data_IF_696316611327
#
_entry.id   IF_696316611327
#
_cell.length_a   1.000
_cell.length_b   1.000
_cell.length_c   1.000
_cell.angle_alpha   90.00
_cell.angle_beta   90.00
_cell.angle_gamma   90.00
#
_symmetry.space_group_name_H-M   'P 1'
#
loop_
_entity.id
_entity.type
_entity.pdbx_description
1 polymer ?
#
# COMPACT_ATOMS: atom_id res chain seq x y z
N UNK A 1 49.18 18.45 17.20
CA UNK A 1 48.34 18.98 16.54
C UNK A 1 47.91 17.90 15.56
N UNK A 2 48.65 17.42 14.84
CA UNK A 2 47.98 16.59 14.02
C UNK A 2 47.63 15.26 14.41
N UNK A 3 47.85 14.65 15.52
CA UNK A 3 46.85 13.79 16.36
C UNK A 3 45.55 13.89 16.22
N UNK A 4 45.04 15.39 17.56
CA UNK A 4 43.92 15.59 17.13
C UNK A 4 42.93 15.90 16.09
N UNK A 5 43.46 16.08 15.20
CA UNK A 5 43.11 16.13 13.46
C UNK A 5 42.26 14.88 13.27
N UNK A 6 42.98 14.08 13.88
CA UNK A 6 42.64 12.43 13.26
C UNK A 6 41.60 11.99 14.21
N UNK A 7 41.41 12.38 15.35
CA UNK A 7 39.90 12.13 16.14
C UNK A 7 39.27 12.98 15.93
N UNK A 8 39.32 14.07 15.38
CA UNK A 8 38.09 15.24 14.36
C UNK A 8 37.19 14.26 12.93
N UNK A 9 38.28 13.93 12.14
CA UNK A 9 37.70 13.50 11.65
C UNK A 9 37.27 11.50 11.51
N UNK A 10 37.47 10.73 12.52
CA UNK A 10 37.08 10.05 12.78
C UNK A 10 35.56 10.10 13.03
N UNK A 11 35.37 10.71 14.35
CA UNK A 11 34.28 11.71 14.54
C UNK A 11 33.34 11.99 14.03
N UNK A 12 33.65 12.58 12.78
CA UNK A 12 32.70 12.94 11.56
C UNK A 12 32.51 12.09 10.89
N UNK A 13 32.61 11.03 10.62
CA UNK A 13 32.01 9.76 9.65
C UNK A 13 31.34 8.79 10.80
N UNK A 14 31.05 9.16 12.16
CA UNK A 14 30.09 8.20 12.66
C UNK A 14 28.94 8.73 12.59
N UNK A 15 28.84 10.04 11.56
CA UNK A 15 27.78 10.78 12.19
C UNK A 15 27.13 10.33 10.62
N UNK A 16 27.56 9.31 9.67
CA UNK A 16 26.92 8.61 8.34
C UNK A 16 25.74 7.63 9.21
N UNK A 17 24.51 8.86 9.68
CA UNK A 17 23.19 8.37 10.01
C UNK A 17 22.97 7.31 8.71
N UNK A 18 22.67 6.01 9.53
CA UNK A 18 21.86 4.81 9.01
C UNK A 18 20.57 5.81 9.26
N UNK A 19 20.44 5.99 7.90
CA UNK A 19 18.55 5.93 7.61
C UNK A 19 18.30 4.25 7.49
N UNK A 20 17.91 3.84 8.46
CA UNK A 20 17.28 2.83 8.77
C UNK A 20 16.02 3.59 8.40
N UNK A 21 15.39 2.22 7.07
CA UNK A 21 14.09 2.51 6.30
C UNK A 21 13.33 1.96 7.33
N UNK A 22 12.21 3.14 7.78
CA UNK A 22 11.55 2.42 9.07
C UNK A 22 10.44 1.50 8.20
N UNK A 23 10.48 0.64 9.07
CA UNK A 23 9.28 -0.49 8.29
C UNK A 23 8.09 -0.14 8.31
N UNK A 24 7.45 0.07 6.98
CA UNK A 24 6.37 0.15 6.87
C UNK A 24 5.20 -0.88 6.65
N UNK A 25 3.67 -0.48 7.69
CA UNK A 25 3.11 -1.05 7.84
C UNK A 25 1.68 -0.71 7.21
N UNK A 26 0.85 -1.21 6.57
CA UNK A 26 -0.31 -1.56 5.85
C UNK A 26 -1.46 -2.32 6.02
N UNK A 27 -2.67 -1.56 6.47
CA UNK A 27 -3.66 -2.34 6.10
C UNK A 27 -4.61 -2.12 4.80
N UNK A 28 -4.78 -3.31 4.19
CA UNK A 28 -6.06 -3.29 2.97
C UNK A 28 -6.90 -3.41 3.61
N UNK A 29 -8.00 -2.61 3.01
CA UNK A 29 -9.56 -3.35 3.23
C UNK A 29 -10.17 -3.07 2.42
N UNK A 30 -10.96 -4.53 0.98
CA UNK A 30 -11.08 -4.61 -0.03
C UNK A 30 -12.63 -4.60 0.47
N UNK A 31 -13.21 -2.92 -0.49
CA UNK A 31 -14.59 -3.06 0.25
C UNK A 31 -15.43 -3.12 -1.12
N UNK A 32 -16.89 -4.25 -0.50
CA UNK A 32 -17.69 -4.39 -1.83
C UNK A 32 -18.81 -3.05 -1.25
N UNK A 33 -19.47 -2.85 -2.70
CA UNK A 33 -20.86 -1.73 -2.01
C UNK A 33 -21.43 -2.57 -2.71
N UNK A 34 -23.12 -2.70 -2.94
CA UNK A 34 -24.29 -2.77 -3.81
C UNK A 34 -24.22 -1.58 -4.50
N UNK A 35 -24.96 -2.25 -5.94
CA UNK A 35 -24.56 -1.28 -6.69
C UNK A 35 -25.91 -0.23 -6.88
N UNK A 36 -26.74 -0.05 -5.85
CA UNK A 36 -28.14 1.18 -5.60
C UNK A 36 -27.07 1.76 -4.24
N UNK A 37 -26.21 1.52 -4.28
CA UNK A 37 -25.67 2.40 -2.98
C UNK A 37 -24.14 3.12 -3.49
N UNK A 38 -23.59 3.15 -4.29
CA UNK A 38 -22.87 3.79 -5.35
C UNK A 38 -22.58 5.06 -4.87
N UNK A 39 -23.79 6.23 -4.87
CA UNK A 39 -24.21 7.30 -4.61
C UNK A 39 -23.64 8.03 -3.23
N UNK A 40 -24.16 7.01 -2.39
CA UNK A 40 -24.19 7.19 -0.88
C UNK A 40 -22.25 7.11 0.01
N UNK A 41 -21.93 6.39 -1.03
CA UNK A 41 -20.47 5.73 -0.83
C UNK A 41 -19.69 7.05 -1.48
N UNK A 42 -20.20 8.26 -1.98
CA UNK A 42 -19.07 9.54 -2.45
C UNK A 42 -19.30 10.31 -0.76
N UNK A 43 -20.20 10.07 0.30
CA UNK A 43 -20.51 10.89 1.08
C UNK A 43 -20.02 10.45 2.22
N UNK A 44 -19.67 9.08 2.21
CA UNK A 44 -18.77 7.98 3.33
C UNK A 44 -17.24 8.51 2.90
N UNK A 45 -16.96 8.18 1.82
CA UNK A 45 -15.25 8.80 1.40
C UNK A 45 -14.91 10.22 2.39
N UNK A 46 -16.19 11.03 1.75
CA UNK A 46 -15.64 12.60 2.43
C UNK A 46 -15.74 12.48 4.02
N UNK A 47 -16.99 12.05 4.98
CA UNK A 47 -16.69 11.55 5.88
C UNK A 47 -15.62 10.84 6.53
N UNK A 48 -14.98 9.13 6.00
CA UNK A 48 -13.95 8.76 6.65
C UNK A 48 -12.53 9.68 6.29
N UNK A 49 -12.55 10.47 5.17
CA UNK A 49 -11.46 11.49 5.22
C UNK A 49 -11.35 12.59 5.96
N UNK A 50 -12.39 12.80 7.04
CA UNK A 50 -12.10 13.83 7.97
C UNK A 50 -11.95 12.76 9.51
N UNK A 51 -12.17 11.67 9.30
CA UNK A 51 -12.41 10.91 10.50
C UNK A 51 -10.78 9.98 10.30
N UNK A 52 -10.12 10.15 9.45
CA UNK A 52 -8.71 9.46 9.11
C UNK A 52 -7.98 10.88 9.84
N UNK A 53 -8.08 11.89 8.96
CA UNK A 53 -7.30 13.27 9.58
C UNK A 53 -6.85 13.46 10.76
N UNK A 54 -7.79 12.96 11.62
CA UNK A 54 -8.32 12.88 13.03
C UNK A 54 -6.98 11.85 13.93
N UNK A 55 -7.10 10.61 13.21
CA UNK A 55 -6.61 9.70 13.43
C UNK A 55 -4.84 9.77 13.14
N UNK A 56 -4.59 10.60 11.64
CA UNK A 56 -3.46 11.21 11.79
C UNK A 56 -2.52 12.39 12.60
N UNK A 57 -3.61 13.55 12.90
CA UNK A 57 -3.08 14.19 13.58
C UNK A 57 -2.94 13.74 15.29
N UNK A 58 -3.49 12.78 15.59
CA UNK A 58 -2.95 11.78 16.77
C UNK A 58 -2.35 10.77 16.74
N UNK A 59 -1.21 11.21 15.69
CA UNK A 59 -0.33 10.48 15.43
C UNK A 59 -0.23 8.64 15.31
N UNK A 60 -1.68 7.87 14.97
CA UNK A 60 -2.15 6.94 15.23
C UNK A 60 -1.78 6.25 13.75
N UNK A 61 -1.55 6.91 12.66
CA UNK A 61 -1.41 6.41 11.73
C UNK A 61 -0.34 7.51 10.39
N UNK A 62 0.20 7.13 10.00
CA UNK A 62 0.91 7.91 9.20
C UNK A 62 0.53 8.32 7.68
N UNK A 63 -0.70 7.85 6.90
CA UNK A 63 -1.41 7.98 6.25
C UNK A 63 -2.59 7.04 6.22
N UNK A 64 -3.84 7.67 4.88
CA UNK A 64 -4.95 6.84 4.54
C UNK A 64 -5.14 7.54 3.12
N UNK A 65 -5.58 6.12 1.90
CA UNK A 65 -5.30 6.54 0.40
C UNK A 65 -7.20 5.83 0.75
N UNK A 66 -7.71 5.93 -0.08
CA UNK A 66 -8.65 5.75 -0.55
C UNK A 66 -8.88 5.47 -2.45
N UNK A 67 -9.00 4.11 -3.11
CA UNK A 67 -8.77 4.16 -4.58
C UNK A 67 -9.90 3.78 -4.70
N UNK A 68 -10.29 3.44 -5.85
CA UNK A 68 -11.07 2.83 -6.80
C UNK A 68 -11.01 2.13 -7.76
N UNK A 69 -11.33 0.97 -7.71
CA UNK A 69 -11.26 -0.22 -8.70
C UNK A 69 -11.64 0.08 -9.86
N UNK A 70 -10.99 -0.33 -11.05
CA UNK A 70 -11.42 -0.29 -12.55
C UNK A 70 -12.00 -2.01 -12.40
N UNK A 71 -13.18 -1.92 -13.24
CA UNK A 71 -14.57 -2.75 -13.50
C UNK A 71 -13.66 -4.04 -14.30
N UNK A 72 -12.60 -4.76 -14.12
CA UNK A 72 -11.89 -5.75 -14.58
C UNK A 72 -12.82 -7.37 -14.48
N UNK A 73 -14.02 -7.37 -15.39
CA UNK A 73 -14.39 -8.95 -15.54
C UNK A 73 -15.79 -8.46 -14.62
N UNK A 74 -16.67 -9.71 -15.25
CA UNK A 74 -18.20 -9.51 -15.41
C UNK A 74 -18.43 -10.12 -13.71
N UNK A 75 -17.56 -9.97 -12.99
CA UNK A 75 -17.70 -10.15 -11.21
C UNK A 75 -16.38 -9.53 -10.41
N UNK A 76 -16.29 -8.04 -10.16
CA UNK A 76 -15.28 -7.83 -9.67
C UNK A 76 -16.17 -8.05 -8.05
N UNK A 77 -15.52 -8.79 -7.05
CA UNK A 77 -16.09 -8.71 -5.79
C UNK A 77 -16.33 -7.33 -5.07
N UNK A 78 -14.90 -6.29 -5.26
CA UNK A 78 -14.76 -5.01 -4.60
C UNK A 78 -15.08 -4.29 -5.78
N UNK A 79 -15.49 -3.05 -5.45
CA UNK A 79 -15.52 -1.55 -5.97
C UNK A 79 -14.10 -0.77 -5.58
N UNK A 80 -14.20 -0.70 -4.32
CA UNK A 80 -13.14 0.01 -3.61
C UNK A 80 -11.77 -0.87 -2.50
N UNK A 81 -10.42 -0.37 -2.27
CA UNK A 81 -9.44 -0.72 -1.76
C UNK A 81 -9.57 0.83 -0.44
N UNK A 82 -9.48 0.76 0.35
CA UNK A 82 -8.68 1.21 1.49
C UNK A 82 -7.41 1.22 2.04
N UNK A 83 -6.48 1.65 2.05
CA UNK A 83 -5.15 1.25 2.80
C UNK A 83 -4.69 2.42 3.98
N UNK A 84 -4.69 1.97 4.85
CA UNK A 84 -4.43 2.87 6.10
C UNK A 84 -2.83 2.29 6.29
N UNK A 85 -2.30 3.53 6.46
CA UNK A 85 -0.53 3.38 6.78
C UNK A 85 -0.13 3.52 8.10
N UNK A 86 1.12 2.71 8.74
CA UNK A 86 1.13 2.76 10.00
C UNK A 86 2.55 2.88 10.02
N UNK A 87 3.67 3.00 11.03
CA UNK A 87 5.11 2.87 11.50
C UNK A 87 5.67 1.78 12.35
N UNK A 88 3.77 1.12 12.68
CA UNK A 88 4.42 0.20 13.67
C UNK A 88 2.79 -0.39 14.31
N UNK A 89 3.53 -2.23 14.35
CA UNK A 89 2.75 -2.90 13.98
C UNK A 89 1.89 -3.20 15.15
N UNK A 90 1.97 -2.69 16.29
CA UNK A 90 0.64 -2.27 17.17
C UNK A 90 -0.32 -0.98 16.68
N UNK A 91 0.37 -0.04 16.45
CA UNK A 91 -0.45 1.03 16.17
C UNK A 91 -1.54 0.03 14.63
N UNK A 92 -1.26 -0.77 13.75
CA UNK A 92 -2.11 -1.50 12.91
C UNK A 92 -2.58 -2.38 13.23
N UNK A 93 -2.35 -2.71 14.67
CA UNK A 93 -3.39 -3.81 14.93
C UNK A 93 -4.58 -3.43 15.84
N UNK A 94 -4.15 -2.19 16.68
CA UNK A 94 -5.32 -2.08 18.02
C UNK A 94 -5.33 -0.19 18.00
N UNK A 95 -4.86 0.38 16.34
CA UNK A 95 -4.57 1.68 16.74
C UNK A 95 -5.95 2.68 16.00
N UNK A 96 -7.11 1.50 15.84
CA UNK A 96 -8.24 2.06 15.27
C UNK A 96 -9.16 1.19 15.40
N UNK A 97 -9.36 1.41 16.77
CA UNK A 97 -10.48 0.37 17.65
C UNK A 97 -11.82 1.43 17.41
N UNK A 98 -13.04 0.56 17.45
CA UNK A 98 -13.86 1.57 17.11
C UNK A 98 -14.24 2.64 18.15
N UNK A 99 -13.92 2.42 19.77
CA UNK A 99 -14.31 3.58 20.41
C UNK A 99 -13.80 4.95 20.12
N UNK A 100 -12.20 4.49 19.57
CA UNK A 100 -11.61 5.77 19.68
C UNK A 100 -11.84 6.53 17.61
N UNK A 101 -12.65 5.35 16.94
CA UNK A 101 -12.93 6.24 15.75
C UNK A 101 -14.17 6.87 15.97
N UNK A 102 -14.87 6.14 17.27
CA UNK A 102 -16.17 7.09 17.24
C UNK A 102 -15.49 8.60 17.78
N UNK A 103 -15.16 8.15 18.90
CA UNK A 103 -13.99 9.43 19.53
C UNK A 103 -13.79 10.76 18.23
N UNK A 104 -12.93 10.30 16.85
CA UNK A 104 -12.24 10.89 16.10
C UNK A 104 -13.70 11.58 15.10
N UNK A 105 -14.74 10.37 14.95
CA UNK A 105 -15.42 10.98 14.34
C UNK A 105 -16.78 12.07 15.05
N UNK A 106 -16.64 12.14 16.67
CA UNK A 106 -16.95 13.26 17.39
C UNK A 106 -16.15 14.70 17.16
N UNK A 107 -14.80 14.43 17.20
CA UNK A 107 -13.96 15.80 17.26
C UNK A 107 -14.18 16.10 15.04
N UNK A 108 -14.39 15.58 14.20
CA UNK A 108 -14.45 15.76 12.87
C UNK A 108 -16.17 16.48 12.86
N UNK A 109 -16.81 16.26 14.09
CA UNK A 109 -18.23 16.60 13.34
C UNK A 109 -18.83 17.28 15.31
N UNK A 110 -18.30 18.19 15.54
CA UNK A 110 -18.56 18.71 16.86
C UNK A 110 -19.76 19.67 16.76
N UNK A 111 -21.37 19.40 15.61
CA UNK A 111 -22.27 20.33 15.58
C UNK A 111 -23.19 19.12 15.97
N UNK A 112 -22.65 17.48 16.13
CA UNK A 112 -23.76 16.45 16.20
C UNK A 112 -23.97 16.15 18.17
N UNK A 113 -24.91 15.45 18.43
CA UNK A 113 -24.83 15.12 19.94
C UNK A 113 -24.49 14.08 19.08
N UNK A 114 -24.27 13.09 20.92
CA UNK A 114 -23.32 12.22 20.84
C UNK A 114 -24.15 10.95 20.17
N UNK A 115 -25.94 10.64 20.29
CA UNK A 115 -26.30 10.08 19.57
C UNK A 115 -26.53 9.97 17.95
N UNK A 116 -26.40 11.32 17.92
CA UNK A 116 -26.10 11.46 16.41
C UNK A 116 -24.83 11.04 15.83
N UNK A 117 -23.80 11.26 16.55
CA UNK A 117 -22.65 11.11 16.20
C UNK A 117 -22.41 9.03 16.25
N UNK A 118 -23.08 8.78 17.23
CA UNK A 118 -22.92 7.10 16.71
C UNK A 118 -23.53 6.58 15.47
N UNK A 119 -24.71 7.43 15.14
CA UNK A 119 -25.92 6.49 13.89
C UNK A 119 -25.25 7.30 12.87
N UNK A 120 -24.50 8.13 12.65
CA UNK A 120 -23.37 8.49 11.67
C UNK A 120 -22.70 7.44 11.08
N UNK A 121 -21.73 7.32 12.05
CA UNK A 121 -21.18 6.57 12.26
C UNK A 121 -21.06 4.75 11.91
N UNK A 122 -22.12 4.38 12.47
CA UNK A 122 -23.09 3.05 12.22
C UNK A 122 -23.32 3.03 10.76
N UNK A 123 -23.77 4.40 10.58
CA UNK A 123 -24.69 4.12 9.12
C UNK A 123 -23.64 4.42 7.76
N UNK A 124 -22.59 4.86 8.13
CA UNK A 124 -21.10 4.76 7.81
C UNK A 124 -20.20 3.47 7.70
N UNK A 125 -20.84 2.83 8.63
CA UNK A 125 -20.15 1.40 8.81
C UNK A 125 -20.95 -0.18 7.74
N UNK A 126 -22.40 0.49 8.07
CA UNK A 126 -23.10 -0.09 7.22
C UNK A 126 -23.21 -0.18 5.72
N UNK A 127 -22.55 0.84 5.01
CA UNK A 127 -22.19 0.76 3.35
C UNK A 127 -21.28 0.01 3.11
N UNK A 128 -20.84 -0.41 3.79
CA UNK A 128 -20.34 -1.22 3.21
C UNK A 128 -19.86 -3.38 3.47
N UNK A 129 -19.88 -4.02 2.93
CA UNK A 129 -19.39 -4.86 3.28
C UNK A 129 -17.34 -5.18 2.92
N UNK A 130 -16.78 -5.55 3.41
CA UNK A 130 -15.65 -5.77 4.37
C UNK A 130 -14.88 -7.56 4.06
N UNK A 131 -15.13 -7.64 2.43
CA UNK A 131 -15.08 -9.60 2.27
C UNK A 131 -13.18 -9.94 2.72
N UNK A 132 -12.65 -9.04 2.40
CA UNK A 132 -10.88 -9.30 2.66
C UNK A 132 -10.49 -7.51 3.27
N UNK A 133 -9.56 -8.06 3.87
CA UNK A 133 -8.73 -7.55 5.07
C UNK A 133 -7.27 -8.14 5.07
N UNK A 134 -6.15 -7.41 4.67
CA UNK A 134 -4.95 -7.88 4.44
C UNK A 134 -4.13 -6.66 5.38
N UNK A 135 -3.19 -7.29 6.41
CA UNK A 135 -2.45 -6.83 7.33
C UNK A 135 -0.94 -6.78 6.55
N UNK A 136 0.07 -6.29 6.28
CA UNK A 136 0.77 -6.10 5.70
C UNK A 136 2.11 -5.22 6.24
N UNK A 137 3.35 -5.88 5.63
CA UNK A 137 4.42 -5.76 6.05
C UNK A 137 5.48 -5.02 4.64
N UNK A 138 5.53 -3.56 4.75
CA UNK A 138 6.55 -3.67 3.48
C UNK A 138 7.82 -4.54 3.65
N UNK A 139 8.51 -5.01 2.87
CA UNK A 139 9.54 -5.62 2.52
C UNK A 139 10.60 -4.75 1.89
N UNK A 140 10.51 -3.91 0.86
CA UNK A 140 11.31 -3.67 -0.33
C UNK A 140 10.70 -2.45 -1.19
N UNK A 141 10.81 -1.74 -1.35
CA UNK A 141 10.57 -0.45 -2.07
C UNK A 141 11.51 0.09 -2.99
N UNK A 142 11.21 0.76 -4.20
CA UNK A 142 11.94 1.92 -4.93
C UNK A 142 12.26 2.90 -4.48
N UNK A 143 13.51 3.54 -4.55
CA UNK A 143 13.97 4.54 -3.63
C UNK A 143 13.97 5.81 -4.95
N UNK A 144 12.62 6.63 -4.30
CA UNK A 144 11.74 7.38 -5.12
C UNK A 144 11.76 8.58 -4.49
N UNK A 145 10.90 9.98 -5.31
CA UNK A 145 10.45 10.68 -4.45
C UNK A 145 8.67 11.13 -5.31
N UNK A 146 8.20 10.15 -5.45
CA UNK A 146 6.98 10.07 -6.43
C UNK A 146 5.77 10.40 -5.25
N UNK A 147 5.09 11.69 -6.04
CA UNK A 147 3.95 12.25 -5.43
C UNK A 147 2.86 11.41 -5.41
N UNK A 148 2.14 10.98 -4.27
CA UNK A 148 0.44 10.65 -3.85
C UNK A 148 -0.14 11.69 -4.38
N UNK A 149 -1.37 11.80 -5.23
CA UNK A 149 -2.17 12.89 -5.31
C UNK A 149 -3.68 11.78 -6.40
N UNK A 150 -4.52 12.74 -5.90
CA UNK A 150 -5.46 12.21 -7.03
C UNK A 150 -5.64 11.78 -7.74
N UNK A 151 -6.11 10.96 -8.95
CA UNK A 151 -5.70 10.33 -10.04
C UNK A 151 -4.42 9.64 -10.54
N UNK A 152 -3.75 9.29 -9.67
CA UNK A 152 -2.59 8.67 -9.50
C UNK A 152 -3.59 7.15 -9.93
N UNK A 153 -2.49 6.05 -10.76
CA UNK A 153 -2.85 4.96 -11.16
C UNK A 153 -2.26 3.48 -10.13
N UNK A 154 -2.74 2.32 -9.86
CA UNK A 154 -2.23 1.63 -9.21
C UNK A 154 -2.40 0.32 -9.88
N UNK A 155 -1.58 -0.66 -10.04
CA UNK A 155 -1.75 -1.98 -9.55
C UNK A 155 -1.73 -2.94 -8.74
N UNK A 156 -2.09 -3.39 -8.09
CA UNK A 156 -2.16 -4.13 -6.97
C UNK A 156 -2.49 -5.67 -7.42
N UNK A 157 -0.65 -6.33 -7.08
CA UNK A 157 -0.58 -7.39 -7.84
C UNK A 157 -1.11 -8.27 -6.55
N UNK A 158 -2.10 -9.37 -6.08
CA UNK A 158 -1.54 -10.37 -5.08
C UNK A 158 -1.10 -11.75 -5.81
N UNK A 159 0.01 -11.96 -4.86
CA UNK A 159 0.62 -13.30 -5.03
C UNK A 159 0.61 -14.00 -4.25
N UNK A 160 0.77 -15.62 -4.31
CA UNK A 160 1.48 -16.45 -3.36
C UNK A 160 2.63 -17.53 -3.43
N UNK A 161 3.44 -17.39 -2.44
CA UNK A 161 4.33 -17.94 -2.66
C UNK A 161 3.97 -19.16 -2.88
N UNK A 162 5.14 -20.10 -3.52
CA UNK A 162 5.13 -21.78 -4.07
C UNK A 162 5.55 -22.26 -2.58
N UNK A 163 4.80 -23.50 -2.17
CA UNK A 163 5.12 -24.09 -1.45
C UNK A 163 6.43 -24.14 -1.13
N UNK A 164 7.64 -23.91 0.20
CA UNK A 164 8.78 -24.49 -0.07
C UNK A 164 9.70 -23.38 -0.48
N UNK A 165 9.61 -21.94 -1.39
CA UNK A 165 10.08 -21.10 -2.12
C UNK A 165 9.89 -19.54 -1.30
N UNK A 166 9.48 -19.91 -0.36
CA UNK A 166 8.89 -18.27 0.31
C UNK A 166 10.22 -17.39 0.35
N UNK A 167 11.51 -18.04 0.55
CA UNK A 167 12.89 -17.06 0.84
C UNK A 167 13.32 -16.70 -0.40
N UNK A 168 13.16 -17.80 -1.50
CA UNK A 168 13.79 -17.59 -2.97
C UNK A 168 12.81 -16.56 -3.74
N UNK A 169 11.74 -16.80 -3.36
CA UNK A 169 10.86 -15.82 -4.05
C UNK A 169 11.06 -14.13 -3.73
N UNK A 170 11.01 -13.99 -1.91
CA UNK A 170 11.34 -12.75 -1.71
C UNK A 170 12.93 -12.11 -2.09
N UNK A 171 13.71 -13.26 -2.33
CA UNK A 171 14.89 -12.71 -2.48
C UNK A 171 14.95 -12.36 -4.20
N UNK A 172 13.88 -13.04 -4.99
CA UNK A 172 14.04 -12.52 -6.68
C UNK A 172 13.22 -11.43 -6.64
N UNK A 173 12.12 -10.94 -5.95
CA UNK A 173 11.80 -9.74 -5.44
C UNK A 173 12.70 -8.28 -5.15
N UNK A 174 13.41 -8.94 -4.27
CA UNK A 174 14.86 -7.61 -3.93
C UNK A 174 16.28 -7.67 -4.70
N UNK A 175 16.10 -8.94 -5.59
CA UNK A 175 17.43 -8.62 -6.22
C UNK A 175 17.27 -8.56 -7.44
N UNK A 176 16.27 -8.97 -8.03
CA UNK A 176 16.00 -9.03 -9.17
C UNK A 176 14.91 -8.34 -10.15
N UNK A 177 14.17 -8.21 -9.42
CA UNK A 177 12.58 -7.34 -9.70
C UNK A 177 12.46 -6.23 -9.22
N UNK A 178 13.49 -5.52 -8.31
CA UNK A 178 13.44 -3.94 -7.71
C UNK A 178 14.63 -3.11 -8.19
N UNK A 179 15.07 -3.91 -8.78
CA UNK A 179 16.34 -3.19 -9.85
C UNK A 179 15.94 -2.30 -11.22
N UNK A 180 14.84 -4.05 -11.48
CA UNK A 180 13.88 -3.31 -12.85
C UNK A 180 13.31 -2.22 -12.67
N UNK A 181 12.36 -2.49 -11.41
CA UNK A 181 11.60 -1.27 -11.12
C UNK A 181 11.95 0.25 -10.91
N UNK A 182 13.38 -0.03 -10.39
CA UNK A 182 14.42 1.46 -10.57
C UNK A 182 14.12 2.02 -11.70
N UNK A 183 14.58 0.84 -12.85
CA UNK A 183 15.31 1.30 -14.37
C UNK A 183 14.12 1.89 -14.72
N UNK A 184 12.60 1.19 -14.56
CA UNK A 184 11.41 2.07 -15.04
C UNK A 184 11.40 2.99 -14.58
N UNK A 185 11.51 3.36 -13.19
CA UNK A 185 11.41 4.85 -12.58
C UNK A 185 12.14 5.70 -12.97
N UNK A 186 13.34 5.32 -13.47
CA UNK A 186 14.64 6.29 -13.82
C UNK A 186 14.25 6.73 -15.50
N UNK A 187 13.98 5.62 -15.79
CA UNK A 187 13.07 6.27 -17.67
C UNK A 187 11.83 6.96 -17.53
N UNK A 188 11.05 7.23 -16.18
CA UNK A 188 9.95 8.01 -16.59
C UNK A 188 8.58 6.97 -16.72
N UNK A 189 8.80 5.58 -16.88
CA UNK A 189 7.82 4.72 -17.33
C UNK A 189 7.36 3.91 -15.76
N UNK A 190 7.58 4.25 -14.50
CA UNK A 190 6.81 3.81 -13.36
C UNK A 190 6.83 5.19 -12.40
N UNK A 191 6.04 5.50 -11.28
CA UNK A 191 6.14 6.57 -10.64
C UNK A 191 6.62 5.66 -9.48
N UNK A 192 6.13 4.73 -8.47
CA UNK A 192 6.72 3.77 -7.74
C UNK A 192 6.37 2.59 -7.40
N UNK A 193 7.63 1.65 -7.10
CA UNK A 193 6.92 0.24 -6.60
C UNK A 193 6.95 -0.39 -4.89
N UNK A 194 6.14 -1.49 -4.82
CA UNK A 194 6.34 -1.62 -3.91
C UNK A 194 6.19 -3.37 -3.30
N UNK A 195 7.05 -3.92 -2.40
CA UNK A 195 6.71 -5.31 -2.13
C UNK A 195 6.37 -5.22 -0.81
N UNK A 196 5.70 -6.42 -0.99
CA UNK A 196 5.03 -6.59 0.88
C UNK A 196 4.73 -7.78 1.10
N UNK A 197 4.95 -8.13 2.16
CA UNK A 197 4.28 -9.01 2.80
C UNK A 197 3.28 -9.35 3.68
N UNK A 198 2.75 -10.37 3.54
CA UNK A 198 0.56 -10.46 4.54
C UNK A 198 1.49 -11.05 6.10
N UNK A 199 1.35 -9.91 6.90
CA UNK A 199 1.38 -10.31 8.18
C UNK A 199 0.12 -11.53 9.28
N UNK A 200 -1.49 -10.67 8.62
CA UNK A 200 -2.30 -11.66 8.75
C UNK A 200 -2.92 -11.17 7.03
N UNK A 201 -4.30 -12.30 7.12
CA UNK A 201 -3.89 -13.81 7.94
C UNK A 201 -2.92 -14.98 7.10
N UNK A 202 -2.53 -15.62 7.74
CA UNK A 202 -1.37 -16.68 7.65
C UNK A 202 -2.00 -17.72 7.74
N UNK A 203 -1.58 -19.35 6.95
CA UNK A 203 -1.41 -19.93 6.63
C UNK A 203 -1.89 -20.72 5.69
N UNK A 204 -2.09 -22.15 5.38
CA UNK A 204 -2.55 -22.88 3.57
C UNK A 204 -3.45 -22.29 2.88
N UNK A 205 -4.08 -22.27 3.92
CA UNK A 205 -5.97 -21.48 3.02
C UNK A 205 -6.10 -20.30 3.07
N UNK A 206 -4.25 -19.08 3.61
CA UNK A 206 -4.59 -17.78 2.80
C UNK A 206 -4.27 -17.93 1.07
N UNK A 207 -5.68 -16.78 1.19
CA UNK A 207 -5.24 -16.71 -0.61
C UNK A 207 -4.14 -15.62 -1.16
N UNK A 208 -3.52 -15.08 -0.27
CA UNK A 208 -2.25 -14.43 -1.17
C UNK A 208 -1.41 -14.40 0.29
N UNK A 209 -0.25 -14.27 0.18
CA UNK A 209 1.08 -14.08 0.90
C UNK A 209 1.77 -12.69 0.74
N UNK A 210 1.66 -11.86 -0.53
CA UNK A 210 2.39 -11.38 -0.70
C UNK A 210 1.52 -10.44 -1.86
N UNK A 211 1.77 -9.01 -1.46
CA UNK A 211 1.42 -7.84 -2.63
C UNK A 211 2.76 -7.03 -3.40
N UNK A 212 2.43 -6.49 -5.07
CA UNK A 212 2.96 -5.35 -4.60
C UNK A 212 2.30 -4.46 -5.26
N UNK A 213 2.90 -3.24 -5.21
CA UNK A 213 1.88 -1.92 -5.76
C UNK A 213 2.80 -1.31 -6.72
N UNK A 214 2.03 -1.81 -7.49
CA UNK A 214 3.02 -0.62 -8.70
C UNK A 214 2.12 0.39 -9.29
N UNK A 215 3.39 1.72 -9.06
CA UNK A 215 2.31 3.15 -9.21
C UNK A 215 2.62 4.24 -10.53
N UNK A 216 1.88 4.68 -10.88
CA UNK A 216 1.86 5.05 -12.37
C UNK A 216 1.00 6.65 -11.79
N UNK A 217 1.85 7.64 -12.51
CA UNK A 217 1.27 8.84 -12.18
C UNK A 217 -0.25 9.04 -13.13
N UNK A 218 -0.56 8.28 -14.11
CA UNK A 218 -1.69 8.10 -15.35
C UNK A 218 -1.67 7.19 -16.08
N UNK A 219 -2.64 6.41 -17.07
CA UNK A 219 -2.94 5.43 -17.76
C UNK A 219 -2.27 5.79 -18.53
N UNK A 220 -1.58 6.99 -19.32
CA UNK A 220 -0.08 7.05 -20.41
C UNK A 220 0.99 6.20 -20.01
N UNK A 221 1.46 6.55 -18.87
CA UNK A 221 2.64 6.15 -17.96
C UNK A 221 2.44 4.27 -17.68
N UNK A 222 1.37 4.03 -17.28
CA UNK A 222 0.69 2.41 -17.29
C UNK A 222 1.38 2.21 -18.46
N UNK A 223 0.45 2.13 -19.73
CA UNK A 223 0.54 1.63 -20.71
C UNK A 223 2.07 1.71 -21.57
N UNK A 224 2.74 2.76 -21.70
CA UNK A 224 3.91 2.81 -22.16
C UNK A 224 5.01 1.79 -21.23
N UNK A 225 4.51 1.68 -19.85
CA UNK A 225 5.40 0.43 -19.04
C UNK A 225 5.30 -0.68 -19.60
N UNK A 226 4.10 -1.29 -19.71
CA UNK A 226 4.01 -2.08 -20.32
C UNK A 226 4.53 -2.88 -22.35
N UNK A 227 4.30 -1.93 -22.71
CA UNK A 227 5.04 -1.90 -23.68
C UNK A 227 6.77 -1.86 -24.52
N UNK A 228 7.14 -1.83 -23.04
CA UNK A 228 8.67 -1.28 -22.83
C UNK A 228 9.07 -2.60 -22.34
N UNK A 229 8.15 -3.57 -21.81
CA UNK A 229 8.61 -5.28 -21.46
C UNK A 229 9.33 -5.95 -22.53
N UNK A 230 10.54 -6.35 -22.26
CA UNK A 230 11.18 -7.08 -23.31
C UNK A 230 12.21 -6.75 -24.05
N UNK A 231 12.87 -5.40 -23.92
CA UNK A 231 13.44 -4.70 -24.84
C UNK A 231 15.03 -4.49 -24.50
N UNK A 232 15.75 -4.99 -23.54
CA UNK A 232 16.51 -4.99 -22.53
C UNK A 232 17.62 -6.06 -21.75
N UNK A 233 16.95 -6.86 -21.87
CA UNK A 233 17.21 -8.29 -20.70
C UNK A 233 18.48 -8.69 -21.19
N UNK A 234 19.18 -9.08 -20.76
CA UNK A 234 20.53 -10.25 -21.20
C UNK A 234 19.91 -11.40 -20.62
N UNK A 235 20.72 -12.60 -20.95
CA UNK A 235 19.93 -14.02 -21.02
C UNK A 235 20.20 -14.29 -19.47
N UNK A 236 21.40 -14.54 -18.87
CA UNK A 236 21.16 -13.88 -17.44
C UNK A 236 19.95 -13.55 -16.21
N UNK A 237 19.78 -12.19 -16.87
CA UNK A 237 18.65 -11.20 -16.27
C UNK A 237 17.28 -12.55 -16.95
N UNK A 238 17.13 -12.77 -17.49
CA UNK A 238 15.68 -13.30 -18.32
C UNK A 238 15.34 -14.69 -17.73
N UNK A 239 16.88 -15.42 -17.28
CA UNK A 239 16.98 -16.39 -16.42
C UNK A 239 16.49 -16.18 -14.68
N UNK A 240 16.87 -15.00 -14.42
CA UNK A 240 16.43 -15.00 -13.29
C UNK A 240 15.26 -14.53 -12.97
N UNK A 241 14.88 -13.60 -13.67
CA UNK A 241 13.21 -13.06 -13.62
C UNK A 241 12.66 -14.48 -14.09
N UNK A 242 12.99 -15.74 -14.95
CA UNK A 242 11.99 -16.85 -14.89
C UNK A 242 11.86 -17.57 -13.81
N UNK A 243 12.82 -17.50 -13.02
CA UNK A 243 13.14 -18.40 -11.38
C UNK A 243 12.22 -17.99 -10.56
N UNK A 244 12.38 -16.08 -10.57
CA UNK A 244 11.81 -15.33 -9.42
C UNK A 244 10.17 -15.48 -9.90
N UNK A 245 10.16 -15.84 -11.30
CA UNK A 245 8.04 -15.67 -11.85
C UNK A 245 7.40 -17.17 -11.26
N UNK A 246 8.92 -18.08 -11.32
CA UNK A 246 8.72 -19.90 -10.61
C UNK A 246 8.79 -19.98 -9.51
N UNK A 247 8.87 -18.67 -8.59
CA UNK A 247 9.23 -18.52 -7.09
C UNK A 247 7.59 -18.39 -6.95
N UNK A 248 6.22 -18.12 -7.42
CA UNK A 248 5.24 -17.32 -7.21
C UNK A 248 4.42 -17.74 -7.95
N UNK A 249 2.72 -17.86 -7.71
CA UNK A 249 1.61 -17.78 -8.28
C UNK A 249 0.78 -16.17 -8.54
N UNK A 250 1.03 -15.72 -9.31
CA UNK A 250 -0.08 -14.68 -9.62
C UNK A 250 -1.78 -14.83 -9.19
N UNK A 251 -2.14 -14.51 -8.49
CA UNK A 251 -3.68 -15.25 -7.68
C UNK A 251 -4.39 -13.62 -8.47
N UNK A 252 -4.31 -12.70 -8.79
CA UNK A 252 -5.14 -11.88 -9.41
C UNK A 252 -3.89 -10.39 -9.03
N UNK A 253 -5.01 -9.37 -10.29
CA UNK A 253 -4.35 -8.16 -10.56
C UNK A 253 -5.87 -7.13 -10.11
N UNK A 254 -5.69 -6.35 -9.11
CA UNK A 254 -6.64 -5.19 -9.44
C UNK A 254 -6.17 -4.03 -9.70
N UNK A 255 -6.34 -3.30 -10.59
CA UNK A 255 -6.22 -1.98 -11.30
C UNK A 255 -7.32 -0.92 -10.55
N UNK A 256 -6.43 -0.07 -10.24
CA UNK A 256 -7.16 0.80 -9.51
C UNK A 256 -6.99 2.92 -9.18
N UNK A 257 -7.71 3.68 -9.25
CA UNK A 257 -7.41 5.32 -9.39
C UNK A 257 -7.22 5.32 -8.28
N UNK A 258 -6.19 6.04 -7.23
CA UNK A 258 -6.37 7.12 -5.97
C UNK A 258 -7.41 8.45 -6.20
N UNK A 259 -8.56 8.17 -5.57
CA UNK A 259 -9.63 9.23 -5.37
C UNK A 259 -9.14 10.24 -4.34
N UNK A 260 -8.69 10.02 -2.73
CA UNK A 260 -8.51 10.37 -2.18
C UNK A 260 -7.14 10.04 -1.23
N UNK A 261 -6.54 10.76 -0.30
CA UNK A 261 -5.04 10.85 0.39
C UNK A 261 -5.15 11.62 1.27
N UNK A 262 -4.71 11.01 2.58
CA UNK A 262 -4.10 11.70 4.02
C UNK A 262 -3.20 11.68 4.47
N UNK A 263 -1.95 12.18 4.47
CA UNK A 263 -0.50 12.43 4.77
C UNK A 263 -0.37 13.69 5.52
#
# INVERSE_FOLDING_TARGET
>A
MKKLLFFLVCGLLWFSSLRAQQTQYMVFEFIKVENDQIFDYIEFKDFMEKVYRQALNDDQINGWDFWALQSGGDQSDFQYIMITYFDDPVKMMNGLEEKRMIEYTKIAYPHLSEPQVLKLFENALSMRDMPMRLYMREIVSTDDSFQMKPGVLASFDLMKAVEGKFNQYEQAEMEVFKPIHQNKIEKGLMGHWSFLRTALPQGSQAKSTHLTMNMYKDYMQFFNAQAYEDLEQTAEERKAVNEGLNSRDQKWVYLATLENVVR
#
